data_IF_932636157170
#
_entry.id   IF_932636157170
#
_cell.length_a   1.000
_cell.length_b   1.000
_cell.length_c   1.000
_cell.angle_alpha   90.00
_cell.angle_beta   90.00
_cell.angle_gamma   90.00
#
_symmetry.space_group_name_H-M   'P 1'
#
loop_
_entity.id
_entity.type
_entity.pdbx_description
1 polymer ?
#
# COMPACT_ATOMS: atom_id res chain seq x y z
N UNK A 1 -2.09 9.56 -7.18
CA UNK A 1 -1.85 8.44 -7.92
C UNK A 1 -2.67 7.17 -7.65
N UNK A 2 -2.96 6.08 -8.57
CA UNK A 2 -3.43 5.22 -8.82
C UNK A 2 -3.42 3.87 -7.39
N UNK A 3 -4.43 3.32 -7.65
CA UNK A 3 -3.93 2.20 -6.49
C UNK A 3 -2.76 1.03 -7.19
N UNK A 4 -2.84 1.19 -8.26
CA UNK A 4 -2.12 -0.24 -9.10
C UNK A 4 -0.41 0.65 -9.08
N UNK A 5 -0.06 2.17 -9.15
CA UNK A 5 0.90 2.72 -8.72
C UNK A 5 1.54 2.63 -7.25
N UNK A 6 0.78 2.90 -6.46
CA UNK A 6 1.06 2.27 -4.79
C UNK A 6 1.85 1.25 -4.73
N UNK A 7 0.91 0.05 -5.26
CA UNK A 7 1.18 -1.26 -5.33
C UNK A 7 2.76 -1.25 -5.56
N UNK A 8 2.41 -1.21 -6.95
CA UNK A 8 4.50 -0.90 -7.55
C UNK A 8 5.41 -0.65 -6.51
N UNK A 9 5.07 0.84 -5.77
CA UNK A 9 5.80 1.46 -4.94
C UNK A 9 5.84 0.62 -3.70
N UNK A 10 5.15 -0.34 -2.91
CA UNK A 10 5.19 -0.68 -2.13
C UNK A 10 5.95 -2.19 -2.11
N UNK A 11 5.66 -3.01 -3.31
CA UNK A 11 6.47 -3.91 -4.14
C UNK A 11 7.95 -3.97 -4.49
N UNK A 12 8.36 -2.56 -5.04
CA UNK A 12 9.33 -1.63 -4.82
C UNK A 12 10.05 -2.32 -3.45
N UNK A 13 9.64 -1.71 -2.67
CA UNK A 13 10.45 -1.43 -1.22
C UNK A 13 10.45 -3.20 -0.27
N UNK A 14 9.74 -4.23 -0.83
CA UNK A 14 9.56 -5.14 -0.75
C UNK A 14 8.82 -5.55 0.23
N UNK A 15 7.37 -5.04 0.44
CA UNK A 15 6.15 -5.47 0.68
C UNK A 15 5.46 -6.52 -0.47
N UNK A 16 4.94 -7.29 -0.01
CA UNK A 16 4.14 -8.44 -0.78
C UNK A 16 2.90 -8.74 -0.52
N UNK A 17 2.07 -8.84 -1.25
CA UNK A 17 0.17 -9.36 -1.27
C UNK A 17 0.76 -10.89 -0.26
N UNK A 18 0.07 -10.21 0.94
CA UNK A 18 -0.71 -11.48 1.99
C UNK A 18 -1.70 -12.13 1.50
N UNK A 19 -3.28 -11.36 1.72
CA UNK A 19 -4.56 -11.60 1.36
C UNK A 19 -4.97 -10.54 0.80
N UNK A 20 -6.55 -11.04 0.72
CA UNK A 20 -7.90 -10.52 0.28
C UNK A 20 -8.48 -10.49 1.61
N UNK A 21 -9.41 -9.77 2.35
CA UNK A 21 -10.15 -9.65 3.27
C UNK A 21 -11.53 -8.89 2.69
N UNK A 22 -11.88 -9.09 2.38
CA UNK A 22 -13.21 -8.79 1.48
C UNK A 22 -12.44 -8.13 0.19
N UNK A 23 -12.69 -6.54 0.15
CA UNK A 23 -12.44 -5.82 -0.87
C UNK A 23 -10.59 -5.10 -0.86
N UNK A 24 -10.39 -5.50 0.68
CA UNK A 24 -9.14 -4.89 0.87
C UNK A 24 -7.80 -6.13 0.56
N UNK A 25 -7.17 -5.34 -0.17
CA UNK A 25 -5.65 -6.20 -0.12
C UNK A 25 -4.58 -5.96 1.09
N UNK A 26 -4.19 -6.88 1.54
CA UNK A 26 -3.23 -6.69 2.75
C UNK A 26 -1.74 -7.01 2.18
N UNK A 27 -0.93 -6.68 2.40
CA UNK A 27 0.68 -6.38 2.35
C UNK A 27 1.29 -6.68 3.42
N UNK A 28 2.54 -7.52 3.55
CA UNK A 28 3.80 -7.59 4.37
C UNK A 28 5.09 -7.58 3.92
N UNK A 29 5.78 -7.16 5.11
CA UNK A 29 7.09 -7.41 4.50
C UNK A 29 7.74 -8.17 5.52
N UNK A 30 8.91 -8.34 4.90
CA UNK A 30 10.10 -9.84 5.54
C UNK A 30 10.69 -9.05 6.72
N UNK A 31 11.30 -7.54 7.00
CA UNK A 31 11.70 -6.50 7.61
C UNK A 31 10.85 -5.79 8.64
N UNK A 32 9.96 -5.37 7.72
CA UNK A 32 9.20 -4.26 8.53
C UNK A 32 7.83 -4.68 8.95
N UNK A 33 7.59 -4.16 10.44
CA UNK A 33 5.97 -5.05 11.18
C UNK A 33 5.18 -4.55 10.67
N UNK A 34 4.01 -4.98 11.14
CA UNK A 34 2.67 -4.73 10.48
C UNK A 34 2.28 -4.90 9.25
N UNK A 35 0.62 -4.42 8.71
CA UNK A 35 0.05 -4.90 7.47
C UNK A 35 -0.27 -3.40 7.09
N UNK A 36 -0.02 -3.37 5.63
CA UNK A 36 -0.36 -1.95 5.28
C UNK A 36 -1.85 -2.77 4.15
N UNK A 37 -2.90 -2.26 4.43
CA UNK A 37 -3.95 -2.37 3.64
C UNK A 37 -4.24 -1.54 2.40
N UNK A 38 -4.76 -1.82 1.48
CA UNK A 38 -5.36 -1.11 0.54
C UNK A 38 -6.54 -1.50 -0.24
N UNK A 39 -7.57 -0.43 -0.06
CA UNK A 39 -8.87 -0.59 -0.64
C UNK A 39 -9.08 0.32 -1.91
N UNK A 40 -9.58 -0.71 -2.56
CA UNK A 40 -10.01 0.22 -3.97
C UNK A 40 -9.58 -0.49 -4.71
N UNK A 41 -10.01 0.00 -6.52
CA UNK A 41 -9.77 -0.81 -7.70
C UNK A 41 -8.73 -0.58 -8.43
N UNK A 42 -7.49 -1.39 -8.78
CA UNK A 42 -6.54 -1.33 -8.72
C UNK A 42 -6.66 0.28 -10.01
N UNK A 43 -7.45 1.13 -10.65
CA UNK A 43 -7.71 2.20 -11.35
C UNK A 43 -7.84 3.12 -10.53
N UNK A 44 -8.69 2.99 -9.00
CA UNK A 44 -8.68 3.97 -8.49
C UNK A 44 -7.96 4.73 -8.08
N UNK A 45 -8.19 6.48 -8.22
CA UNK A 45 -7.25 7.60 -7.65
C UNK A 45 -7.42 7.58 -6.10
N UNK A 46 -6.55 7.30 -5.31
CA UNK A 46 -6.18 7.49 -4.10
C UNK A 46 -6.34 9.26 -3.52
N UNK A 47 -7.03 9.44 -2.60
CA UNK A 47 -6.89 10.43 -1.93
C UNK A 47 -5.28 11.01 -1.36
N UNK A 48 -4.59 12.04 -1.28
CA UNK A 48 -3.61 13.02 -0.95
C UNK A 48 -3.64 11.99 0.73
N UNK A 49 -4.68 12.06 1.26
CA UNK A 49 -4.83 11.73 2.54
C UNK A 49 -4.25 10.25 2.69
N UNK A 50 -5.14 9.42 2.01
CA UNK A 50 -4.84 8.23 2.38
C UNK A 50 -3.25 7.56 1.65
N UNK A 51 -3.06 8.52 0.49
CA UNK A 51 -1.70 8.62 0.18
C UNK A 51 -0.60 8.30 1.37
N UNK A 52 -0.77 9.78 2.00
CA UNK A 52 0.24 10.07 3.65
C UNK A 52 0.43 8.73 4.31
N UNK A 53 -1.00 8.12 4.80
CA UNK A 53 -1.53 7.14 5.30
C UNK A 53 -1.12 5.67 4.91
N UNK A 54 -0.92 5.52 4.04
CA UNK A 54 -0.24 3.94 3.20
C UNK A 54 1.32 4.64 2.90
N UNK A 55 1.76 5.28 2.71
CA UNK A 55 3.12 5.59 2.89
C UNK A 55 3.44 6.10 4.20
N UNK A 56 3.04 6.34 5.50
CA UNK A 56 3.39 6.32 7.17
C UNK A 56 3.65 4.46 7.36
N UNK A 57 2.27 3.96 6.66
CA UNK A 57 2.01 2.57 7.44
C UNK A 57 3.14 1.86 7.00
N UNK A 58 3.50 1.93 5.73
CA UNK A 58 4.63 1.23 4.61
C UNK A 58 6.22 1.60 5.19
N UNK A 59 6.02 3.22 6.11
CA UNK A 59 7.55 3.08 6.26
C UNK A 59 8.31 3.37 6.05
N UNK A 60 7.58 4.10 3.49
CA UNK A 60 8.31 4.43 3.20
C UNK A 60 8.96 6.05 3.17
N UNK A 61 9.81 5.81 2.92
CA UNK A 61 10.52 7.14 2.57
C UNK A 61 10.26 8.34 1.83
N UNK A 62 10.23 9.68 1.61
CA UNK A 62 9.97 10.58 0.70
C UNK A 62 8.54 11.02 0.87
N UNK A 63 7.76 11.39 0.00
CA UNK A 63 6.67 11.57 -0.25
C UNK A 63 5.91 10.88 -1.16
N UNK A 64 4.59 10.86 -1.40
CA UNK A 64 3.85 9.91 -2.46
C UNK A 64 4.12 10.62 -3.38
#
# INVERSE_FOLDING_TARGET
>A
MKVRDVIKALEADGWHFARMRGSHRQYKHDSKPGLVTIAGHPSKDLHPETLQSIWKQAQLGGKP
#
